data_IF_289606927069
#
_entry.id   IF_289606927069
#
_cell.length_a   1.000
_cell.length_b   1.000
_cell.length_c   1.000
_cell.angle_alpha   90.00
_cell.angle_beta   90.00
_cell.angle_gamma   90.00
#
_symmetry.space_group_name_H-M   'P 1'
#
loop_
_entity.id
_entity.type
_entity.pdbx_description
1 polymer ?
#
# COMPACT_ATOMS: atom_id res chain seq x y z
N UNK A 1 12.13 -3.12 -26.43
CA UNK A 1 11.14 -2.29 -24.81
C UNK A 1 12.94 -2.15 -24.49
N UNK A 2 12.81 -0.70 -24.48
CA UNK A 2 14.05 -0.50 -23.81
C UNK A 2 13.48 -0.01 -22.63
N UNK A 3 13.86 -0.51 -21.26
CA UNK A 3 13.75 0.46 -19.82
C UNK A 3 14.44 0.74 -19.89
N UNK A 4 14.36 2.12 -20.20
CA UNK A 4 14.46 3.71 -19.69
C UNK A 4 14.48 3.70 -18.11
N UNK A 5 15.64 3.07 -17.27
CA UNK A 5 15.17 3.06 -15.61
C UNK A 5 15.26 4.41 -15.01
N UNK A 6 15.75 5.68 -16.17
CA UNK A 6 15.13 7.14 -15.38
C UNK A 6 14.02 7.75 -15.60
N UNK A 7 13.05 6.85 -16.03
CA UNK A 7 11.61 7.53 -16.36
C UNK A 7 10.64 7.28 -15.33
N UNK A 8 9.73 7.97 -14.59
CA UNK A 8 8.95 7.88 -13.25
C UNK A 8 8.05 6.64 -13.72
N UNK A 9 8.03 5.67 -12.66
CA UNK A 9 6.95 4.58 -12.63
C UNK A 9 5.58 5.15 -13.07
N UNK A 10 4.56 5.06 -13.88
CA UNK A 10 3.02 5.58 -13.88
C UNK A 10 2.31 4.13 -13.85
N UNK A 11 0.98 4.38 -13.59
CA UNK A 11 0.00 3.14 -13.96
C UNK A 11 -0.01 2.85 -15.13
N UNK A 12 -0.01 3.49 -16.42
CA UNK A 12 0.44 3.56 -18.01
C UNK A 12 1.67 2.41 -18.19
N UNK A 13 2.79 2.56 -17.42
CA UNK A 13 3.78 1.42 -17.93
C UNK A 13 4.39 0.61 -16.98
N UNK A 14 3.29 0.86 -15.63
CA UNK A 14 2.62 -0.92 -14.90
C UNK A 14 1.71 -0.96 -14.25
N UNK A 15 1.25 -2.02 -14.54
CA UNK A 15 -0.30 -2.70 -13.70
C UNK A 15 -0.48 -3.62 -12.82
N UNK A 16 -1.04 -3.64 -11.44
CA UNK A 16 -0.88 -4.30 -11.10
C UNK A 16 -2.25 -4.98 -10.67
N UNK A 17 -3.29 -4.58 -11.76
CA UNK A 17 -4.54 -5.06 -11.02
C UNK A 17 -4.54 -6.11 -11.37
N UNK A 18 -5.78 -7.18 -10.27
CA UNK A 18 -5.84 -8.08 -9.73
C UNK A 18 -4.75 -8.98 -8.32
N UNK A 19 -3.56 -8.32 -8.39
CA UNK A 19 -2.74 -8.26 -7.34
C UNK A 19 -3.41 -7.89 -5.59
N UNK A 20 -2.88 -8.63 -5.10
CA UNK A 20 -2.78 -8.40 -3.42
C UNK A 20 -1.65 -7.77 -3.69
N UNK A 21 -1.67 -6.73 -2.24
CA UNK A 21 -0.20 -6.18 -1.83
C UNK A 21 -0.91 -5.77 -0.02
N UNK A 22 0.38 -6.34 0.58
CA UNK A 22 0.25 -5.36 2.14
C UNK A 22 1.26 -4.63 2.36
N UNK A 23 1.10 -3.44 3.06
CA UNK A 23 1.64 -2.42 3.50
C UNK A 23 2.05 -2.32 4.53
N UNK A 24 3.33 -3.23 5.36
CA UNK A 24 3.10 -3.05 6.82
C UNK A 24 3.93 -1.38 7.13
N UNK A 25 3.32 -0.81 7.82
CA UNK A 25 3.86 0.93 8.28
C UNK A 25 2.66 1.47 7.81
N UNK A 26 1.93 1.40 7.16
CA UNK A 26 1.45 1.84 5.80
C UNK A 26 0.02 2.83 5.91
N UNK A 27 0.25 3.44 7.63
CA UNK A 27 -0.60 4.01 8.19
C UNK A 27 -0.07 5.78 7.92
N UNK A 28 0.96 5.81 7.54
CA UNK A 28 1.58 7.30 7.43
C UNK A 28 3.08 7.32 6.45
N UNK A 29 3.66 8.46 6.88
CA UNK A 29 4.88 8.63 5.85
C UNK A 29 4.95 8.19 4.77
N UNK A 30 6.18 7.30 4.05
CA UNK A 30 6.61 6.28 3.62
C UNK A 30 5.75 5.67 2.79
N UNK A 31 5.17 4.45 3.93
CA UNK A 31 4.14 3.52 3.76
C UNK A 31 3.30 3.25 3.46
N UNK A 32 2.10 4.79 4.22
CA UNK A 32 1.11 5.64 3.54
C UNK A 32 1.26 5.85 1.88
N UNK A 33 2.00 6.78 1.55
CA UNK A 33 2.79 6.69 0.15
C UNK A 33 2.42 5.97 -0.94
N UNK A 34 3.54 4.59 -0.51
CA UNK A 34 3.53 2.97 -1.32
C UNK A 34 2.26 2.62 -0.96
N UNK A 35 1.24 2.32 -0.17
CA UNK A 35 -0.24 2.26 -0.70
C UNK A 35 -0.84 2.83 -1.36
N UNK A 36 -0.80 3.98 -1.22
CA UNK A 36 -1.48 5.18 -2.66
C UNK A 36 -1.33 4.53 -4.00
N UNK A 37 0.24 4.36 -3.82
CA UNK A 37 0.58 4.01 -5.14
C UNK A 37 0.17 3.02 -6.06
N UNK A 38 0.67 1.57 -4.62
CA UNK A 38 -0.36 0.51 -5.18
C UNK A 38 -1.29 0.39 -5.66
N UNK A 39 -2.25 1.05 -4.98
CA UNK A 39 -3.72 1.20 -5.12
C UNK A 39 -4.04 1.96 -6.35
N UNK A 40 -3.14 2.65 -6.52
CA UNK A 40 -3.63 3.82 -7.59
C UNK A 40 -2.75 3.09 -9.34
N UNK A 41 -2.34 1.87 -9.00
CA UNK A 41 -1.59 1.19 -10.13
C UNK A 41 -2.85 -0.24 -10.33
N UNK A 42 -3.64 -0.33 -9.18
CA UNK A 42 -4.97 -1.24 -9.52
C UNK A 42 -4.59 -2.80 -8.55
N UNK A 43 -3.96 -2.20 -7.57
CA UNK A 43 -3.39 -3.07 -6.41
C UNK A 43 -4.76 -3.27 -5.43
N UNK A 44 -5.08 -4.79 -5.31
CA UNK A 44 -5.69 -4.34 -3.65
C UNK A 44 -4.78 -4.69 -2.53
N UNK A 45 -4.55 -3.36 -1.78
CA UNK A 45 -3.94 -2.96 -0.79
C UNK A 45 -5.08 -3.06 0.53
N UNK A 46 -4.26 -4.06 1.74
CA UNK A 46 -3.95 -4.38 2.97
C UNK A 46 -2.98 -3.17 3.34
N UNK A 47 -3.45 -2.25 4.60
CA UNK A 47 -2.57 -1.49 4.96
C UNK A 47 -2.36 -1.86 6.52
N UNK A 48 -1.36 -2.06 7.27
CA UNK A 48 -0.91 -2.84 8.61
C UNK A 48 -0.13 -2.05 8.83
N UNK A 49 -1.05 -1.40 10.54
CA UNK A 49 -0.34 -0.15 10.82
C UNK A 49 -0.62 -0.33 12.40
N UNK A 50 0.36 -0.25 13.38
CA UNK A 50 0.06 -0.48 14.74
C UNK A 50 -0.67 0.59 15.23
N UNK A 51 -1.28 1.93 14.54
CA UNK A 51 -2.00 2.62 15.12
C UNK A 51 -3.50 2.34 14.54
N UNK A 52 -4.75 2.61 15.55
CA UNK A 52 -6.02 1.96 15.32
C UNK A 52 -6.09 3.38 13.52
N UNK A 53 -5.78 4.37 13.90
CA UNK A 53 -6.54 5.56 13.68
C UNK A 53 -6.36 5.82 12.11
N UNK A 54 -4.65 6.23 12.28
CA UNK A 54 -3.99 5.83 10.69
C UNK A 54 -4.22 4.88 9.98
N UNK A 55 -4.07 3.55 10.49
CA UNK A 55 -4.60 2.28 10.05
C UNK A 55 -6.17 2.33 9.35
N UNK A 56 -7.01 2.97 9.74
CA UNK A 56 -8.42 2.85 9.43
C UNK A 56 -8.42 3.98 8.11
N UNK A 57 -8.17 5.20 8.66
CA UNK A 57 -7.85 6.47 7.72
C UNK A 57 -7.10 5.99 6.24
N UNK A 58 -5.73 5.23 6.32
CA UNK A 58 -5.12 4.67 5.00
C UNK A 58 -5.84 3.80 4.18
N UNK A 59 -6.58 2.68 5.06
CA UNK A 59 -7.31 2.11 4.30
C UNK A 59 -8.41 2.00 3.44
N UNK A 60 -9.02 3.35 4.24
CA UNK A 60 -10.36 4.24 3.80
C UNK A 60 -9.82 5.19 2.26
N UNK A 61 -8.91 5.75 2.74
CA UNK A 61 -8.51 6.96 1.68
C UNK A 61 -8.23 6.22 0.09
N UNK A 62 -8.06 5.00 0.18
CA UNK A 62 -7.20 3.84 -0.68
C UNK A 62 -8.89 3.11 -1.29
N UNK A 63 -9.78 2.34 -0.65
CA UNK A 63 -10.78 1.69 -0.47
C UNK A 63 -10.06 0.10 -0.26
N UNK A 64 -9.46 0.49 0.31
CA UNK A 64 -8.37 -0.78 0.79
C UNK A 64 -8.98 -1.32 2.26
N UNK A 65 -8.11 -2.38 2.98
CA UNK A 65 -8.28 -2.42 4.31
C UNK A 65 -7.30 -1.91 5.06
N UNK A 66 -7.96 -1.14 5.96
CA UNK A 66 -7.27 -1.17 7.59
C UNK A 66 -6.88 -2.44 8.68
N UNK A 67 -6.01 -2.64 8.81
CA UNK A 67 -5.55 -3.45 9.55
C UNK A 67 -4.96 -2.85 10.90
N UNK A 68 -4.87 -2.89 12.25
CA UNK A 68 -4.49 -2.95 13.35
C UNK A 68 -3.66 -3.83 13.59
N UNK A 69 -2.26 -4.07 12.94
CA UNK A 69 -1.62 -4.76 13.56
C UNK A 69 -0.14 -4.42 13.95
N UNK A 70 0.82 -5.10 15.18
CA UNK A 70 2.12 -4.94 15.45
C UNK A 70 2.90 -5.84 14.58
N UNK A 71 3.70 -5.51 14.02
CA UNK A 71 4.60 -6.58 13.21
C UNK A 71 5.73 -7.20 14.53
N UNK A 72 5.26 -6.43 15.45
CA UNK A 72 6.82 -7.17 16.81
C UNK A 72 5.98 -8.55 17.62
N UNK A 73 4.57 -8.73 17.12
CA UNK A 73 3.89 -9.75 17.84
C UNK A 73 3.61 -10.88 16.85
N UNK A 74 4.04 -12.04 16.52
CA UNK A 74 4.38 -13.12 15.69
C UNK A 74 3.11 -13.98 15.95
N UNK A 75 2.07 -13.36 16.80
CA UNK A 75 1.25 -14.83 17.22
C UNK A 75 -0.36 -14.04 17.42
N UNK A 76 -0.65 -13.02 16.99
CA UNK A 76 -1.78 -11.97 16.90
C UNK A 76 -2.33 -11.45 15.17
#
# INVERSE_FOLDING_TARGET
>A
MECDSSAPLSPDSLRLDGRVAVVTGGGTGIGRGVARTLANFGSRVAVWEKDPDTARAAGDEINGLGLVVDVREPTR
#
